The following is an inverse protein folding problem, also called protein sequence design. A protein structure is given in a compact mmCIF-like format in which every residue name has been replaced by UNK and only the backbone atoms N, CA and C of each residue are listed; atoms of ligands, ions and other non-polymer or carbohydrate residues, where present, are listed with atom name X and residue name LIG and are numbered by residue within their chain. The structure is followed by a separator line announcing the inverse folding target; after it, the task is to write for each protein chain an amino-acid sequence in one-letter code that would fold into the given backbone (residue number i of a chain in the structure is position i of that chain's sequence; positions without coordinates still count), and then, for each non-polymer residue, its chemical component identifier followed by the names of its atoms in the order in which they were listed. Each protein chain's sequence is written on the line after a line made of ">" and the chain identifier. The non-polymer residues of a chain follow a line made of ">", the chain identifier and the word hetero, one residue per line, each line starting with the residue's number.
data_IF_986339090048
#
_entry.id   IF_986339090048
#
_cell.length_a   1.000
_cell.length_b   1.000
_cell.length_c   1.000
_cell.angle_alpha   90.00
_cell.angle_beta   90.00
_cell.angle_gamma   90.00
#
_symmetry.space_group_name_H-M   'P 1'
#
loop_
_entity.id
_entity.type
_entity.pdbx_description
1 polymer ?
#
# COMPACT_ATOMS: atom_id res chain seq x y z
N UNK A 1 -32.39 -4.40 -9.37
CA UNK A 1 -32.53 -3.96 -7.26
C UNK A 1 -31.08 -3.62 -7.04
N UNK A 2 -30.81 -2.36 -6.21
CA UNK A 2 -29.87 -1.87 -5.62
C UNK A 2 -29.03 -3.01 -4.76
N UNK A 3 -27.42 -3.43 -4.75
CA UNK A 3 -27.30 -4.07 -4.31
C UNK A 3 -27.47 -3.81 -2.48
N UNK A 4 -27.49 -4.51 -1.78
CA UNK A 4 -27.59 -5.04 0.06
C UNK A 4 -26.22 -4.08 0.22
N UNK A 5 -25.91 -3.40 1.01
CA UNK A 5 -24.92 -2.50 0.94
C UNK A 5 -24.84 -2.79 3.01
N UNK A 6 -23.35 -2.94 3.45
CA UNK A 6 -23.56 -3.16 4.77
C UNK A 6 -21.91 -2.50 4.94
N UNK A 7 -22.15 -0.99 5.51
CA UNK A 7 -21.14 -0.26 5.86
C UNK A 7 -20.46 -0.56 7.50
N UNK A 8 -19.23 -0.92 7.38
CA UNK A 8 -18.75 -1.15 8.71
C UNK A 8 -17.57 -0.04 8.73
N UNK A 9 -17.27 0.34 9.95
CA UNK A 9 -15.80 1.10 10.39
C UNK A 9 -14.75 0.28 10.53
N UNK A 10 -13.74 0.29 10.70
CA UNK A 10 -12.39 -0.08 11.14
C UNK A 10 -12.33 0.22 12.32
N UNK A 11 -12.23 -1.16 13.67
CA UNK A 11 -12.18 -0.93 14.82
C UNK A 11 -13.79 -0.45 15.33
N UNK A 12 -14.51 -0.26 14.68
CA UNK A 12 -16.55 -0.09 15.27
C UNK A 12 -16.83 -0.89 15.17
N UNK A 13 -17.83 -0.54 15.88
CA UNK A 13 -19.32 -1.57 16.32
C UNK A 13 -19.44 -2.57 15.38
N UNK A 14 -19.72 -4.61 15.86
CA UNK A 14 -20.04 -5.02 15.13
C UNK A 14 -21.71 -4.53 14.97
N UNK A 15 -22.01 -5.16 13.18
CA UNK A 15 -23.09 -5.13 12.44
C UNK A 15 -23.92 -6.51 12.35
N UNK A 16 -25.10 -7.10 12.48
CA UNK A 16 -25.74 -8.08 12.31
C UNK A 16 -26.14 -8.45 11.19
N UNK A 17 -25.64 -9.51 10.69
CA UNK A 17 -25.70 -9.84 9.31
C UNK A 17 -26.50 -10.94 9.30
N UNK A 18 -27.30 -11.47 8.27
CA UNK A 18 -27.55 -13.11 7.85
C UNK A 18 -27.26 -12.89 6.64
N UNK A 19 -26.56 -14.00 6.81
CA UNK A 19 -25.56 -15.26 5.75
C UNK A 19 -26.11 -16.09 5.64
N UNK A 20 -26.21 -16.93 4.53
CA UNK A 20 -26.47 -18.36 4.02
C UNK A 20 -24.80 -18.90 4.31
N UNK A 21 -24.93 -20.22 3.84
CA UNK A 21 -23.55 -21.01 4.35
C UNK A 21 -22.46 -20.74 3.39
N UNK A 22 -23.03 -20.77 2.32
CA UNK A 22 -21.71 -20.13 1.28
C UNK A 22 -21.60 -18.89 1.38
N UNK A 23 -21.98 -17.90 1.48
CA UNK A 23 -21.51 -16.36 2.42
C UNK A 23 -20.62 -16.62 3.31
N UNK A 24 -20.71 -17.44 4.36
CA UNK A 24 -19.85 -17.71 5.92
C UNK A 24 -18.84 -18.34 5.03
N UNK A 25 -19.20 -19.23 4.49
CA UNK A 25 -17.68 -19.97 4.14
C UNK A 25 -16.52 -18.83 3.59
N UNK A 26 -17.09 -18.30 2.49
CA UNK A 26 -16.72 -17.16 1.32
C UNK A 26 -15.75 -15.86 2.06
N UNK A 27 -16.54 -15.27 2.94
CA UNK A 27 -15.80 -14.09 3.74
C UNK A 27 -15.37 -14.83 4.94
N UNK A 28 -15.24 -15.85 5.44
CA UNK A 28 -14.02 -16.55 6.38
C UNK A 28 -12.74 -17.10 6.20
N UNK A 29 -13.19 -17.37 4.19
CA UNK A 29 -11.50 -17.46 3.31
C UNK A 29 -11.21 -16.84 2.86
N UNK A 30 -11.80 -15.31 2.92
CA UNK A 30 -11.25 -13.75 2.42
C UNK A 30 -10.31 -13.23 3.79
N UNK A 31 -11.14 -13.30 4.76
CA UNK A 31 -10.66 -12.81 5.88
C UNK A 31 -11.15 -11.45 6.34
N UNK A 32 -11.60 -10.59 5.42
CA UNK A 32 -11.94 -9.12 5.45
C UNK A 32 -12.49 -8.76 6.32
N UNK A 33 -13.59 -9.54 7.61
CA UNK A 33 -14.35 -9.14 8.57
C UNK A 33 -14.37 -10.45 8.93
N UNK A 34 -14.18 -9.81 10.47
CA UNK A 34 -14.32 -10.76 11.99
C UNK A 34 -15.90 -11.27 11.60
N UNK A 35 -16.46 -12.60 11.98
CA UNK A 35 -18.01 -13.38 11.81
C UNK A 35 -17.95 -14.19 13.23
N UNK A 36 -18.58 -13.41 14.01
CA UNK A 36 -18.99 -14.44 15.31
C UNK A 36 -20.33 -14.52 15.15
N UNK A 37 -20.89 -15.89 14.96
CA UNK A 37 -22.00 -16.71 15.34
C UNK A 37 -22.82 -16.07 16.67
N UNK A 38 -24.04 -15.63 16.12
CA UNK A 38 -24.85 -15.15 17.21
C UNK A 38 -25.54 -16.22 17.67
N UNK A 39 -26.74 -16.36 19.09
CA UNK A 39 -27.80 -17.06 19.26
C UNK A 39 -28.69 -17.72 18.42
N UNK A 40 -28.74 -16.83 17.37
CA UNK A 40 -29.88 -17.06 16.10
C UNK A 40 -29.14 -17.31 15.19
N UNK A 41 -29.91 -18.52 14.55
CA UNK A 41 -29.21 -19.45 13.75
C UNK A 41 -29.36 -18.38 12.01
N UNK A 42 -28.47 -18.76 11.22
CA UNK A 42 -28.26 -18.03 10.33
C UNK A 42 -27.89 -16.09 10.28
N UNK A 43 -27.90 -15.89 11.38
CA UNK A 43 -27.53 -14.37 11.67
C UNK A 43 -25.99 -14.10 12.16
N UNK A 44 -25.42 -13.56 11.76
CA UNK A 44 -23.72 -13.27 12.21
C UNK A 44 -23.60 -11.95 13.03
N UNK A 45 -22.60 -11.41 13.98
CA UNK A 45 -22.25 -10.24 13.94
C UNK A 45 -20.73 -10.35 13.23
N UNK A 46 -20.64 -9.01 12.79
CA UNK A 46 -19.71 -8.94 11.31
C UNK A 46 -18.97 -7.37 11.94
N UNK A 47 -18.01 -7.65 12.07
CA UNK A 47 -17.00 -6.78 12.59
C UNK A 47 -15.72 -6.55 11.43
N UNK A 48 -15.50 -4.62 11.39
CA UNK A 48 -14.17 -5.00 10.50
C UNK A 48 -12.99 -5.33 11.17
N UNK A 49 -12.20 -5.48 9.92
CA UNK A 49 -11.48 -6.53 9.92
C UNK A 49 -9.88 -5.72 10.27
N UNK A 50 -8.89 -6.03 9.80
CA UNK A 50 -7.38 -5.02 9.73
C UNK A 50 -7.58 -4.15 8.66
N UNK A 51 -7.98 -4.61 7.78
CA UNK A 51 -8.12 -4.22 5.91
C UNK A 51 -9.33 -3.47 6.16
N UNK A 52 -8.97 -2.29 5.40
CA UNK A 52 -10.08 -0.99 4.76
C UNK A 52 -10.36 -1.74 3.19
N UNK A 53 -11.20 -1.33 2.58
CA UNK A 53 -11.92 -1.45 1.13
C UNK A 53 -13.37 -2.13 1.24
N UNK A 54 -13.26 -2.62 -0.13
CA UNK A 54 -15.03 -3.15 -0.97
C UNK A 54 -14.85 -4.63 -0.81
N UNK A 55 -15.65 -5.33 -0.68
CA UNK A 55 -15.90 -6.53 -1.10
C UNK A 55 -17.42 -6.93 -1.63
N UNK A 56 -17.71 -7.74 -2.67
CA UNK A 56 -19.16 -7.92 -3.48
C UNK A 56 -19.07 -9.65 -2.97
N UNK A 57 -19.91 -9.65 -2.63
CA UNK A 57 -21.09 -11.15 -2.03
C UNK A 57 -21.43 -11.06 -2.88
N UNK A 58 -21.85 -11.77 -3.46
CA UNK A 58 -22.70 -11.95 -4.70
C UNK A 58 -23.16 -11.08 -4.78
N UNK A 59 -25.02 -10.51 -4.52
CA UNK A 59 -25.20 -9.25 -5.33
C UNK A 59 -25.58 -8.33 -3.90
N UNK A 60 -24.67 -8.86 -2.76
CA UNK A 60 -24.20 -7.81 -1.41
C UNK A 60 -23.44 -7.40 -1.40
N UNK A 61 -22.84 -6.31 -1.10
CA UNK A 61 -21.46 -5.39 -0.56
C UNK A 61 -20.99 -4.80 0.59
N UNK A 62 -20.30 -5.21 0.86
CA UNK A 62 -19.92 -5.01 2.29
C UNK A 62 -18.48 -3.95 2.04
N UNK A 63 -18.29 -2.44 2.90
CA UNK A 63 -17.46 -1.93 2.60
C UNK A 63 -17.05 -1.34 4.18
N UNK A 64 -15.59 -1.72 4.34
CA UNK A 64 -14.74 -1.09 5.38
C UNK A 64 -14.43 -0.24 5.09
N UNK A 65 -14.41 0.80 6.14
CA UNK A 65 -13.82 2.27 6.09
C UNK A 65 -12.88 2.57 7.07
N UNK A 66 -11.85 3.23 6.52
CA UNK A 66 -10.21 3.32 7.71
C UNK A 66 -11.07 4.55 8.83
N UNK A 67 -10.46 4.13 10.20
CA UNK A 67 -10.78 5.08 11.18
C UNK A 67 -10.33 6.64 10.87
N UNK A 68 -9.68 6.76 9.91
CA UNK A 68 -9.14 8.27 9.32
C UNK A 68 -10.44 8.85 8.58
N UNK A 69 -10.63 9.59 8.77
CA UNK A 69 -12.34 9.80 8.14
C UNK A 69 -11.65 10.94 6.57
N UNK A 70 -10.30 11.73 6.49
CA UNK A 70 -9.96 12.24 5.44
C UNK A 70 -9.27 11.86 4.83
N UNK A 71 -10.28 11.28 3.28
CA UNK A 71 -9.66 10.22 2.11
C UNK A 71 -8.34 11.11 1.42
N UNK A 72 -8.22 12.30 1.63
CA UNK A 72 -7.36 13.04 0.77
C UNK A 72 -6.05 12.77 1.62
N UNK A 73 -6.36 12.53 3.02
CA UNK A 73 -5.23 12.10 4.24
C UNK A 73 -4.32 10.62 3.63
N UNK A 74 -5.38 10.13 3.38
CA UNK A 74 -5.08 8.52 3.16
C UNK A 74 -4.24 8.61 1.69
N UNK A 75 -4.58 9.45 0.20
CA UNK A 75 -4.23 9.15 -0.42
C UNK A 75 -2.70 9.63 -0.70
N UNK A 76 -3.04 10.91 0.30
CA UNK A 76 -1.19 11.61 0.78
C UNK A 76 -0.32 10.45 1.35
N UNK A 77 -0.75 10.13 2.46
CA UNK A 77 0.21 8.79 2.65
C UNK A 77 0.64 7.37 2.13
N UNK A 78 -0.48 7.44 1.73
CA UNK A 78 -0.40 6.45 0.08
C UNK A 78 0.99 6.26 -0.79
N UNK A 79 0.92 7.76 -1.27
CA UNK A 79 1.89 8.58 -1.84
C UNK A 79 2.97 8.55 -1.57
N UNK A 80 3.20 9.36 -0.63
CA UNK A 80 4.53 9.49 0.18
C UNK A 80 5.24 8.62 0.52
N UNK A 81 4.61 7.67 1.10
CA UNK A 81 5.37 6.76 1.23
C UNK A 81 6.04 5.64 0.23
N UNK A 82 5.42 6.02 -1.23
CA UNK A 82 6.14 5.58 -2.33
C UNK A 82 7.19 6.86 -2.87
N UNK A 83 6.67 7.75 -2.94
CA UNK A 83 7.77 9.09 -3.55
C UNK A 83 7.27 10.02 -2.84
N UNK A 84 7.99 10.41 -2.02
CA UNK A 84 8.50 11.64 -1.23
C UNK A 84 8.16 13.04 -2.08
N UNK A 85 9.18 13.31 -2.87
CA UNK A 85 9.88 14.45 -3.49
C UNK A 85 8.23 14.85 -4.54
N UNK A 86 7.48 14.08 -4.77
CA UNK A 86 6.92 14.05 -6.07
C UNK A 86 5.58 14.78 -4.97
N UNK A 87 4.86 13.72 -4.41
CA UNK A 87 3.87 14.26 -3.35
C UNK A 87 3.79 14.71 -2.21
N UNK A 88 4.96 15.83 -2.03
CA UNK A 88 4.91 16.90 -1.24
C UNK A 88 4.64 18.16 -2.23
N UNK A 89 4.39 17.93 -3.30
CA UNK A 89 3.85 19.27 -4.03
C UNK A 89 2.82 19.16 -4.92
N UNK A 90 2.17 18.03 -5.37
CA UNK A 90 1.27 17.44 -6.22
C UNK A 90 0.21 16.59 -5.27
N UNK A 91 -0.58 17.21 -4.70
CA UNK A 91 -1.23 16.13 -3.81
C UNK A 91 -2.65 15.70 -4.89
N UNK A 92 -3.09 15.03 -4.99
CA UNK A 92 -4.21 14.59 -5.82
C UNK A 92 -5.46 14.46 -5.29
N UNK A 93 -6.45 15.44 -5.32
CA UNK A 93 -7.66 15.89 -4.70
C UNK A 93 -8.60 14.96 -5.12
N UNK A 94 -9.11 14.44 -4.27
CA UNK A 94 -10.01 13.85 -4.24
C UNK A 94 -11.99 14.68 -4.08
N UNK A 95 -12.01 15.56 -3.87
CA UNK A 95 -12.86 16.65 -3.97
C UNK A 95 -14.11 16.37 -4.11
N UNK A 96 -14.88 15.93 -3.09
CA UNK A 96 -16.07 15.75 -2.98
C UNK A 96 -16.77 14.00 -2.98
N UNK A 97 -15.66 13.47 -2.84
CA UNK A 97 -15.94 11.63 -2.51
C UNK A 97 -16.27 11.55 -0.54
N UNK A 98 -17.55 11.03 -0.98
CA UNK A 98 -18.03 10.01 0.30
C UNK A 98 -17.44 8.80 0.76
N UNK A 99 -16.89 8.09 -0.39
CA UNK A 99 -16.33 6.68 0.06
C UNK A 99 -14.63 6.69 -0.63
N UNK A 100 -13.65 5.89 -0.03
CA UNK A 100 -12.04 6.21 -0.57
C UNK A 100 -12.25 5.52 -1.76
N UNK A 101 -12.76 4.54 -1.95
CA UNK A 101 -12.63 3.93 -3.44
C UNK A 101 -13.30 4.52 -4.84
N UNK A 102 -14.37 5.20 -4.79
CA UNK A 102 -15.31 5.57 -5.78
C UNK A 102 -14.57 6.92 -6.08
N UNK A 103 -14.23 7.47 -4.92
CA UNK A 103 -13.38 9.12 -5.04
C UNK A 103 -12.13 8.56 -5.25
N UNK A 104 -11.08 7.32 -5.49
CA UNK A 104 -9.78 7.26 -5.65
C UNK A 104 -10.08 6.97 -7.57
N UNK A 105 -11.64 6.01 -7.46
CA UNK A 105 -11.70 5.87 -9.06
C UNK A 105 -12.10 6.95 -10.08
N UNK A 106 -12.62 7.90 -9.58
CA UNK A 106 -12.95 8.88 -10.26
C UNK A 106 -11.68 10.39 -10.33
N UNK A 107 -10.52 10.27 -9.20
CA UNK A 107 -9.49 11.29 -9.44
C UNK A 107 -8.59 10.27 -9.88
N UNK A 108 -8.56 8.88 -10.75
CA UNK A 108 -7.71 8.28 -11.84
C UNK A 108 -8.46 8.70 -13.09
N UNK A 109 -9.75 8.42 -13.14
CA UNK A 109 -10.55 8.36 -14.40
C UNK A 109 -10.63 9.96 -14.69
N UNK A 110 -10.63 10.95 -13.93
CA UNK A 110 -10.07 12.51 -14.78
C UNK A 110 -8.61 12.43 -14.66
N UNK A 111 -7.35 12.34 -14.01
CA UNK A 111 -6.16 12.20 -14.34
C UNK A 111 -5.54 11.48 -15.49
N UNK A 112 -5.86 10.44 -15.46
CA UNK A 112 -5.56 9.46 -16.57
C UNK A 112 -6.22 9.58 -17.85
N UNK A 113 -7.34 10.08 -17.70
CA UNK A 113 -8.35 10.50 -19.25
C UNK A 113 -7.43 11.98 -19.84
N UNK A 114 -6.81 13.04 -18.90
CA UNK A 114 -6.04 13.74 -19.03
C UNK A 114 -4.62 13.48 -19.39
N UNK A 115 -4.41 12.03 -19.33
CA UNK A 115 -2.82 11.62 -20.19
C UNK A 115 -2.79 11.25 -20.97
N UNK A 116 -4.04 10.78 -21.29
CA UNK A 116 -4.56 10.07 -22.60
C UNK A 116 -4.95 10.86 -23.65
N UNK A 117 -5.03 12.26 -23.47
CA UNK A 117 -6.25 12.88 -24.08
C UNK A 117 -5.42 13.05 -25.86
N UNK A 118 -3.71 13.69 -25.69
CA UNK A 118 -3.13 14.00 -27.00
C UNK A 118 -2.83 12.39 -26.94
N UNK A 119 -3.31 11.27 -27.19
CA UNK A 119 -2.86 9.96 -27.92
C UNK A 119 -1.83 9.44 -26.57
N UNK A 120 -2.01 7.98 -26.99
CA UNK A 120 -1.61 7.07 -26.01
C UNK A 120 0.39 7.45 -26.53
N UNK A 121 1.16 7.01 -25.13
CA UNK A 121 2.48 7.26 -25.21
C UNK A 121 3.28 5.95 -26.32
N UNK A 122 4.05 6.02 -26.66
CA UNK A 122 4.52 5.24 -27.51
C UNK A 122 6.18 4.86 -27.17
N UNK A 123 6.44 4.03 -27.03
CA UNK A 123 7.86 4.18 -26.67
C UNK A 123 8.71 2.65 -27.21
N UNK A 124 9.94 2.24 -27.18
CA UNK A 124 10.54 1.23 -27.41
C UNK A 124 10.46 0.00 -26.40
N UNK A 125 9.84 -1.12 -26.68
CA UNK A 125 10.20 -2.43 -25.94
C UNK A 125 10.99 -2.99 -26.44
N UNK A 126 12.40 -3.81 -25.98
CA UNK A 126 12.73 -4.85 -26.37
C UNK A 126 11.89 -6.62 -26.57
N UNK A 127 11.68 -6.90 -27.28
CA UNK A 127 10.78 -7.96 -27.56
C UNK A 127 11.26 -9.70 -28.13
N UNK A 128 11.78 -10.56 -26.97
CA UNK A 128 12.75 -11.60 -27.29
C UNK A 128 11.49 -12.84 -28.11
N UNK A 129 11.67 -13.06 -29.14
CA UNK A 129 10.30 -14.31 -29.91
C UNK A 129 10.87 -14.96 -30.70
N UNK A 130 10.78 -16.20 -30.98
CA UNK A 130 10.94 -17.08 -32.14
C UNK A 130 10.31 -16.85 -33.33
N UNK A 131 11.30 -16.38 -34.73
CA UNK A 131 10.22 -16.19 -35.70
C UNK A 131 10.83 -16.59 -36.48
N UNK A 132 9.91 -17.21 -37.88
CA UNK A 132 10.63 -17.50 -39.09
C UNK A 132 11.80 -16.65 -40.34
N UNK A 133 12.10 -15.43 -39.58
CA UNK A 133 13.12 -14.54 -39.95
C UNK A 133 14.04 -13.75 -39.18
N UNK A 134 14.99 -13.85 -39.31
CA UNK A 134 15.94 -12.73 -38.52
C UNK A 134 15.19 -11.01 -38.62
N UNK A 135 14.62 -10.70 -37.27
CA UNK A 135 14.44 -9.93 -36.71
C UNK A 135 15.53 -8.79 -35.42
N UNK A 136 15.92 -7.60 -36.13
CA UNK A 136 16.87 -7.28 -34.94
C UNK A 136 18.04 -8.08 -34.65
N UNK A 137 18.58 -8.85 -33.36
CA UNK A 137 19.47 -9.84 -33.10
C UNK A 137 19.53 -11.11 -32.87
N UNK A 138 20.47 -12.23 -33.48
CA UNK A 138 19.83 -13.43 -32.61
C UNK A 138 20.43 -13.85 -31.10
N UNK A 139 19.30 -14.28 -30.87
CA UNK A 139 19.76 -14.95 -29.59
C UNK A 139 20.81 -16.36 -29.81
N UNK A 140 21.91 -15.96 -30.24
CA UNK A 140 22.64 -17.39 -30.18
C UNK A 140 22.76 -18.59 -29.48
N UNK A 141 22.68 -17.73 -28.13
CA UNK A 141 22.70 -18.85 -26.97
C UNK A 141 21.53 -19.64 -27.29
N UNK A 142 20.39 -18.76 -27.11
CA UNK A 142 19.10 -20.24 -27.19
C UNK A 142 18.91 -20.71 -28.38
N UNK A 143 19.36 -20.34 -29.34
CA UNK A 143 19.26 -21.26 -30.28
C UNK A 143 19.92 -22.61 -30.62
N UNK A 144 21.20 -22.19 -30.02
CA UNK A 144 22.06 -23.64 -29.70
C UNK A 144 21.44 -24.70 -28.96
N UNK A 145 20.71 -23.96 -27.21
CA UNK A 145 20.27 -24.86 -26.80
C UNK A 145 18.93 -25.32 -26.47
N UNK A 146 18.11 -24.40 -26.97
CA UNK A 146 17.03 -25.05 -26.90
C UNK A 146 16.24 -25.32 -28.87
N UNK A 147 16.83 -25.00 -29.70
CA UNK A 147 16.43 -24.75 -30.81
C UNK A 147 17.31 -26.11 -31.70
N UNK A 148 18.22 -26.37 -30.96
CA UNK A 148 19.35 -27.00 -31.74
C UNK A 148 19.21 -28.17 -32.97
N UNK A 149 19.56 -27.96 -33.91
CA UNK A 149 18.96 -29.25 -35.37
C UNK A 149 18.14 -27.98 -36.12
N UNK A 150 17.46 -27.05 -35.43
CA UNK A 150 16.44 -26.24 -36.27
C UNK A 150 17.16 -24.81 -36.31
N UNK A 151 16.67 -24.95 -38.16
CA UNK A 151 17.08 -23.72 -38.77
C UNK A 151 16.01 -22.52 -38.64
N UNK A 152 14.80 -22.90 -38.26
CA UNK A 152 13.83 -21.88 -37.70
C UNK A 152 12.68 -22.58 -36.92
N UNK A 153 12.07 -22.07 -36.61
CA UNK A 153 12.26 -20.43 -36.06
C UNK A 153 13.23 -20.68 -35.13
N UNK A 154 14.09 -19.08 -35.60
CA UNK A 154 14.94 -18.16 -35.18
C UNK A 154 14.71 -17.81 -33.81
N UNK A 155 15.21 -18.23 -33.00
CA UNK A 155 15.41 -17.05 -31.42
C UNK A 155 16.16 -15.94 -31.64
N UNK A 156 15.36 -14.67 -31.80
CA UNK A 156 15.53 -13.10 -32.17
C UNK A 156 15.06 -11.84 -30.55
N UNK A 157 15.87 -10.95 -30.68
CA UNK A 157 15.77 -10.16 -29.55
C UNK A 157 15.78 -8.63 -30.67
N UNK A 158 14.32 -7.97 -30.58
CA UNK A 158 14.73 -6.50 -31.25
C UNK A 158 13.46 -5.66 -30.22
N UNK A 159 14.07 -4.70 -30.54
CA UNK A 159 12.75 -3.33 -30.06
C UNK A 159 11.74 -3.11 -31.22
N UNK A 160 10.91 -3.27 -30.30
CA UNK A 160 9.34 -2.06 -31.17
C UNK A 160 9.33 -1.55 -31.01
N UNK A 161 8.84 -0.16 -31.34
CA UNK A 161 7.81 1.12 -31.20
C UNK A 161 6.30 0.86 -31.19
N UNK A 162 6.15 0.85 -29.48
CA UNK A 162 4.69 0.08 -29.52
C UNK A 162 4.30 1.54 -28.74
N UNK A 163 2.65 1.27 -28.63
CA UNK A 163 2.05 1.57 -27.59
C UNK A 163 1.57 0.93 -26.50
N UNK A 164 2.39 -0.56 -26.86
CA UNK A 164 2.20 -1.54 -25.16
C UNK A 164 3.71 -1.89 -24.29
N UNK A 165 4.06 -0.55 -24.26
CA UNK A 165 5.10 -0.28 -22.68
C UNK A 165 4.45 -0.39 -21.58
N UNK A 166 5.23 -0.10 -20.49
CA UNK A 166 5.44 -0.14 -19.04
C UNK A 166 4.17 0.28 -18.58
N UNK A 167 3.96 1.84 -18.90
CA UNK A 167 3.19 2.83 -18.69
C UNK A 167 1.70 2.84 -18.93
N UNK A 168 1.61 2.55 -20.30
CA UNK A 168 0.26 2.06 -20.63
C UNK A 168 -0.59 0.72 -19.97
N UNK A 169 0.12 -0.11 -20.08
CA UNK A 169 -0.08 -1.34 -19.29
C UNK A 169 -0.48 -1.49 -17.90
N UNK A 170 0.48 -0.52 -16.97
CA UNK A 170 -0.50 0.60 -15.79
C UNK A 170 -1.43 0.61 -15.50
N UNK A 171 -1.79 1.88 -16.68
CA UNK A 171 -2.78 2.56 -16.56
C UNK A 171 -4.28 1.45 -17.12
N UNK A 172 -3.56 0.50 -17.99
CA UNK A 172 -5.00 -0.32 -18.59
C UNK A 172 -4.95 -1.52 -16.99
N UNK A 173 -4.24 -1.72 -16.44
CA UNK A 173 -4.60 -2.59 -15.11
C UNK A 173 -5.18 -1.91 -14.21
N UNK A 174 -4.62 -0.70 -13.88
CA UNK A 174 -5.80 0.19 -12.65
C UNK A 174 -6.71 0.33 -13.20
N UNK A 175 -6.90 1.08 -15.01
CA UNK A 175 -8.64 1.07 -15.23
C UNK A 175 -8.91 -0.24 -15.43
N UNK A 176 -8.99 -1.29 -15.69
CA UNK A 176 -9.64 -2.96 -15.31
C UNK A 176 -9.90 -3.00 -13.73
N UNK A 177 -9.14 -2.59 -13.08
CA UNK A 177 -9.07 -2.72 -11.56
C UNK A 177 -10.10 -1.77 -10.88
N UNK A 178 -10.10 -0.63 -11.10
CA UNK A 178 -11.46 0.51 -10.83
C UNK A 178 -12.58 0.05 -11.72
N UNK A 179 -12.66 -0.58 -12.59
CA UNK A 179 -13.98 -0.69 -13.18
C UNK A 179 -14.81 -1.87 -12.81
N UNK A 180 -14.43 -2.43 -11.52
CA UNK A 180 -15.06 -3.57 -11.08
C UNK A 180 -15.49 -2.86 -9.22
N UNK A 181 -15.14 -1.77 -8.98
CA UNK A 181 -15.20 -1.04 -7.78
C UNK A 181 -16.80 -0.56 -7.89
N UNK A 182 -17.46 -1.12 -6.58
CA UNK A 182 -18.97 -0.90 -6.57
C UNK A 182 -19.39 1.09 -6.46
N UNK A 183 -20.26 0.80 -6.60
CA UNK A 183 -21.29 2.77 -6.46
C UNK A 183 -20.44 3.51 -7.08
N UNK A 184 -19.44 3.45 -8.33
CA UNK A 184 -18.93 4.27 -9.34
C UNK A 184 -20.35 4.95 -10.04
N UNK A 185 -19.47 6.70 -10.05
CA UNK A 185 -20.43 7.07 -10.58
C UNK A 185 -20.34 7.20 -12.32
N UNK A 186 -21.48 7.41 -12.53
CA UNK A 186 -21.79 6.98 -13.93
C UNK A 186 -20.42 7.89 -14.58
N UNK A 187 -20.13 9.03 -14.23
CA UNK A 187 -19.18 10.17 -15.08
C UNK A 187 -17.82 9.33 -14.82
N UNK A 188 -17.53 8.52 -13.94
CA UNK A 188 -16.13 7.98 -13.71
C UNK A 188 -16.19 6.69 -14.30
N UNK A 189 -17.48 5.75 -14.48
CA UNK A 189 -17.48 4.58 -15.53
C UNK A 189 -17.29 4.82 -16.48
N UNK A 190 -18.17 6.35 -17.54
CA UNK A 190 -17.82 6.73 -18.68
C UNK A 190 -16.41 6.94 -18.51
N UNK A 191 -15.89 7.43 -18.29
CA UNK A 191 -14.11 7.83 -18.24
C UNK A 191 -13.84 6.12 -18.18
N UNK A 192 -13.67 5.81 -17.70
CA UNK A 192 -12.90 4.23 -17.20
C UNK A 192 -13.32 3.71 -18.14
N UNK A 193 -14.56 3.49 -19.03
CA UNK A 193 -14.87 2.73 -20.00
C UNK A 193 -14.38 3.03 -21.36
N UNK A 194 -13.86 4.54 -21.58
CA UNK A 194 -13.10 5.18 -22.53
C UNK A 194 -11.94 4.93 -22.74
N UNK A 195 -10.83 5.04 -21.78
CA UNK A 195 -10.11 4.44 -20.74
C UNK A 195 -9.27 3.47 -21.40
N UNK A 196 -10.50 2.21 -21.00
CA UNK A 196 -10.29 0.69 -21.45
C UNK A 196 -10.24 0.56 -23.26
N UNK A 197 -10.93 1.27 -24.04
CA UNK A 197 -11.08 1.22 -25.54
C UNK A 197 -9.97 1.86 -25.98
N UNK A 198 -9.41 2.93 -25.46
CA UNK A 198 -8.10 3.63 -25.94
C UNK A 198 -6.89 2.96 -25.24
N UNK A 199 -6.68 1.77 -24.52
CA UNK A 199 -5.70 0.99 -24.64
C UNK A 199 -6.29 -0.51 -25.79
N UNK A 200 -6.68 -0.59 -26.49
CA UNK A 200 -7.36 -1.59 -26.96
C UNK A 200 -5.92 -2.97 -27.54
N UNK A 201 -5.03 -1.67 -27.36
CA UNK A 201 -4.24 -2.53 -28.53
C UNK A 201 -2.60 -2.20 -27.22
N UNK A 202 -3.44 -2.56 -26.17
CA UNK A 202 -2.12 -2.55 -25.13
C UNK A 202 -2.65 -4.30 -24.37
N UNK A 203 -1.26 -5.00 -24.03
CA UNK A 203 -1.87 -6.18 -23.11
C UNK A 203 -1.87 -6.13 -21.93
N UNK A 204 -2.98 -6.94 -21.74
CA UNK A 204 -3.15 -7.35 -20.19
C UNK A 204 -2.49 -8.03 -19.89
N UNK A 205 -2.05 -7.80 -18.58
CA UNK A 205 -1.30 -8.88 -17.61
C UNK A 205 -1.27 -10.17 -17.04
N UNK A 206 -1.19 -11.09 -17.12
CA UNK A 206 -1.56 -12.15 -16.38
C UNK A 206 -1.81 -11.92 -14.70
N UNK A 207 -2.14 -12.08 -13.86
CA UNK A 207 -2.56 -12.06 -12.45
C UNK A 207 -1.29 -12.71 -12.02
N UNK A 208 -0.95 -12.39 -11.04
CA UNK A 208 0.27 -12.92 -10.15
C UNK A 208 1.76 -12.72 -10.78
N UNK A 209 1.44 -11.56 -12.50
CA UNK A 209 2.71 -11.52 -12.80
C UNK A 209 2.85 -10.27 -12.31
N UNK A 210 4.12 -9.99 -12.24
CA UNK A 210 5.27 -9.25 -11.68
C UNK A 210 4.53 -7.44 -12.44
N UNK A 211 4.29 -6.71 -11.47
CA UNK A 211 3.77 -5.06 -12.26
C UNK A 211 5.29 -4.36 -13.16
N UNK A 212 5.50 -4.23 -14.36
CA UNK A 212 6.19 -3.80 -15.00
C UNK A 212 7.17 -2.60 -14.08
N UNK A 213 7.81 -1.90 -14.40
CA UNK A 213 8.79 -0.83 -13.83
C UNK A 213 8.40 0.10 -14.89
N UNK A 214 8.60 1.68 -14.30
CA UNK A 214 8.78 2.80 -15.19
C UNK A 214 9.50 3.45 -14.70
N UNK A 215 9.81 4.79 -15.05
CA UNK A 215 10.64 5.71 -14.49
C UNK A 215 10.73 6.92 -14.96
N UNK A 216 10.31 8.30 -14.02
CA UNK A 216 10.37 9.51 -14.15
C UNK A 216 10.90 10.42 -15.50
N UNK A 217 10.63 10.36 -16.54
CA UNK A 217 10.77 11.51 -17.44
C UNK A 217 10.12 12.44 -18.42
N UNK A 218 11.06 13.44 -19.39
CA UNK A 218 10.55 14.50 -19.73
C UNK A 218 9.06 13.96 -20.83
N UNK A 219 9.38 12.69 -21.52
CA UNK A 219 8.75 12.11 -22.15
C UNK A 219 7.60 11.25 -21.73
N UNK A 220 7.30 10.71 -20.62
CA UNK A 220 6.34 10.77 -19.70
C UNK A 220 5.67 11.98 -18.91
N UNK A 221 5.95 12.76 -18.85
CA UNK A 221 5.87 13.62 -17.82
C UNK A 221 4.16 14.18 -17.46
N UNK A 222 3.41 14.04 -18.98
CA UNK A 222 1.97 14.16 -18.69
C UNK A 222 1.15 12.70 -18.18
N UNK A 223 1.95 11.59 -18.23
CA UNK A 223 1.32 10.44 -17.53
C UNK A 223 1.84 10.17 -15.94
N UNK A 224 2.73 10.88 -15.19
CA UNK A 224 3.49 10.88 -14.21
C UNK A 224 2.02 10.32 -12.90
N UNK A 225 1.47 11.67 -12.76
CA UNK A 225 0.79 11.16 -11.57
C UNK A 225 -0.80 9.82 -11.98
N UNK A 226 -0.79 10.34 -13.14
CA UNK A 226 -1.85 9.10 -13.65
C UNK A 226 -0.95 7.81 -12.83
N UNK A 227 0.09 7.88 -13.43
CA UNK A 227 1.12 6.35 -13.30
C UNK A 227 1.18 6.22 -11.81
N UNK A 228 1.58 7.30 -11.12
CA UNK A 228 1.66 7.39 -9.39
C UNK A 228 0.18 6.62 -8.88
N UNK A 229 -0.52 7.30 -8.66
CA UNK A 229 -1.71 6.76 -8.87
C UNK A 229 -2.28 5.40 -9.07
N UNK A 230 -1.94 4.86 -10.44
CA UNK A 230 -2.53 3.75 -10.57
C UNK A 230 -1.09 2.51 -10.44
N UNK A 231 -0.05 2.81 -9.45
CA UNK A 231 0.61 2.03 -8.50
C UNK A 231 -0.06 1.74 -7.02
N UNK A 232 -0.45 2.91 -6.67
CA UNK A 232 -1.15 3.06 -5.61
C UNK A 232 -2.43 1.93 -5.44
N UNK A 233 -3.26 2.32 -6.55
CA UNK A 233 -4.64 1.18 -7.40
C UNK A 233 -3.88 -0.51 -7.24
N UNK A 234 -2.53 -0.63 -7.64
CA UNK A 234 -2.34 -1.87 -8.22
C UNK A 234 -1.58 -2.38 -6.82
N UNK A 235 -0.91 -1.49 -5.99
CA UNK A 235 -0.85 -2.36 -4.47
C UNK A 235 -1.56 -2.63 -3.57
N UNK A 236 -2.89 -2.32 -3.74
CA UNK A 236 -4.33 -2.72 -3.12
C UNK A 236 -4.18 -4.08 -3.51
N UNK A 237 -4.40 -4.91 -2.18
CA UNK A 237 -5.00 -6.13 -2.88
C UNK A 237 -6.16 -6.56 -3.08
N UNK A 238 -6.16 -6.77 -4.08
CA UNK A 238 -7.03 -7.77 -5.51
C UNK A 238 -7.18 -8.77 -5.27
N UNK A 239 -8.50 -9.57 -5.04
CA UNK A 239 -8.92 -10.43 -4.83
C UNK A 239 -10.48 -11.20 -5.33
N UNK A 240 -10.53 -12.06 -6.53
CA UNK A 240 -11.57 -12.98 -6.74
C UNK A 240 -11.60 -14.11 -6.60
N UNK A 241 -12.46 -14.97 -5.91
CA UNK A 241 -12.53 -16.08 -5.16
C UNK A 241 -13.76 -16.35 -5.39
N UNK A 242 -14.16 -17.17 -5.88
CA UNK A 242 -15.51 -18.18 -6.27
C UNK A 242 -15.39 -19.38 -4.80
N UNK A 243 -16.87 -19.49 -3.92
CA UNK A 243 -16.90 -20.46 -3.50
C UNK A 243 -18.34 -20.94 -3.40
N UNK A 244 -18.08 -21.90 -4.35
CA UNK A 244 -19.73 -22.46 -4.65
C UNK A 244 -20.20 -21.46 -5.79
N UNK A 245 -21.03 -21.25 -5.67
CA UNK A 245 -22.25 -20.20 -6.12
C UNK A 245 -22.08 -18.61 -6.02
N UNK A 246 -21.07 -18.26 -4.93
CA UNK A 246 -20.74 -16.96 -4.75
C UNK A 246 -19.61 -16.82 -5.16
N UNK A 247 -19.62 -15.67 -6.19
CA UNK A 247 -18.41 -14.23 -6.23
C UNK A 247 -18.05 -13.76 -4.96
N UNK A 248 -16.61 -13.45 -4.91
CA UNK A 248 -16.27 -12.71 -4.19
C UNK A 248 -14.79 -11.96 -4.92
N UNK A 249 -15.31 -10.62 -4.59
CA UNK A 249 -14.32 -9.71 -5.50
C UNK A 249 -14.03 -8.31 -4.31
N UNK A 250 -12.75 -8.10 -4.23
CA UNK A 250 -12.66 -6.90 -3.59
C UNK A 250 -11.40 -6.56 -3.76
N UNK A 251 -10.78 -5.39 -3.34
CA UNK A 251 -9.63 -4.43 -3.11
C UNK A 251 -9.81 -4.42 -1.34
N UNK A 252 -8.19 -4.17 -0.80
CA UNK A 252 -8.08 -4.39 0.32
C UNK A 252 -6.89 -3.58 0.26
N UNK A 253 -6.81 -2.35 1.53
CA UNK A 253 -5.44 -2.00 1.89
C UNK A 253 -5.47 -2.29 3.22
N UNK A 254 -4.11 -2.65 3.29
CA UNK A 254 -3.51 -2.65 5.04
C UNK A 254 -3.22 -1.53 5.38
N UNK A 255 -4.01 -1.20 6.31
CA UNK A 255 -3.84 0.25 6.41
C UNK A 255 -2.59 0.62 7.69
N UNK A 256 -2.18 -0.21 8.06
CA UNK A 256 -1.49 -0.30 8.90
C UNK A 256 0.18 -0.51 8.14
N UNK A 257 0.02 -1.22 7.20
CA UNK A 257 1.24 -0.84 6.29
C UNK A 257 1.69 0.44 5.91
N UNK A 258 0.45 1.15 4.96
CA UNK A 258 0.50 2.56 4.63
C UNK A 258 1.20 2.94 5.70
N UNK A 259 0.75 3.00 6.95
CA UNK A 259 1.12 3.96 7.79
C UNK A 259 2.83 4.16 7.80
N UNK A 260 2.90 2.88 8.21
CA UNK A 260 4.26 2.06 8.65
C UNK A 260 5.60 2.80 7.46
N UNK A 261 4.75 2.42 6.47
CA UNK A 261 5.94 2.80 5.18
C UNK A 261 5.88 4.28 4.93
N UNK A 262 4.75 5.26 5.34
CA UNK A 262 4.47 6.68 5.45
C UNK A 262 5.64 7.34 6.76
N UNK A 263 5.77 6.43 7.89
CA UNK A 263 5.82 7.09 8.93
C UNK A 263 7.81 7.10 8.50
N UNK A 264 7.93 5.36 8.20
CA UNK A 264 9.67 5.10 8.37
C UNK A 264 10.47 6.00 7.20
N UNK A 265 9.65 6.23 5.99
CA UNK A 265 9.56 6.56 4.63
C UNK A 265 9.85 8.00 5.12
N UNK A 266 9.01 8.98 5.84
CA UNK A 266 8.88 10.53 5.80
C UNK A 266 10.30 10.77 7.70
N UNK A 267 9.92 9.93 8.47
CA UNK A 267 11.37 9.91 9.32
C UNK A 267 12.91 9.37 8.41
N UNK A 268 13.04 8.86 7.67
CA UNK A 268 13.93 8.63 7.17
C UNK A 268 14.69 9.91 6.36
N UNK A 269 13.96 10.64 5.30
CA UNK A 269 13.97 12.35 5.14
C UNK A 269 14.65 13.02 5.62
N UNK A 270 13.85 13.48 6.74
CA UNK A 270 13.74 14.08 8.24
C UNK A 270 15.63 13.69 8.51
N UNK A 271 15.85 12.44 8.74
CA UNK A 271 17.16 12.27 9.25
C UNK A 271 17.91 12.16 8.68
N UNK A 272 17.74 11.55 7.28
CA UNK A 272 18.65 11.84 6.03
C UNK A 272 19.37 13.54 6.09
N UNK A 273 18.56 14.59 6.57
CA UNK A 273 19.27 15.80 6.64
C UNK A 273 19.87 15.96 7.56
N UNK A 274 19.64 15.35 8.87
CA UNK A 274 20.60 15.25 9.80
C UNK A 274 21.71 14.40 9.79
N UNK A 275 22.06 13.71 8.83
CA UNK A 275 23.15 13.02 8.64
C UNK A 275 22.84 11.97 9.22
N UNK A 276 23.64 10.47 8.80
CA UNK A 276 23.60 9.39 9.36
C UNK A 276 22.65 8.38 8.10
N UNK A 277 22.35 7.01 8.39
CA UNK A 277 21.77 6.17 7.48
C UNK A 277 20.49 5.20 8.58
N UNK A 278 19.33 5.51 7.42
CA UNK A 278 18.26 5.13 8.05
C UNK A 278 17.76 3.54 7.51
N UNK A 279 17.91 2.10 7.86
CA UNK A 279 17.61 1.26 7.36
C UNK A 279 16.68 0.95 8.11
N UNK A 280 15.12 0.89 7.13
CA UNK A 280 13.92 0.24 7.22
C UNK A 280 14.22 -1.23 7.44
N UNK A 281 12.99 -1.24 7.90
CA UNK A 281 13.18 -3.19 8.69
C UNK A 281 13.99 -4.27 8.80
N UNK A 282 14.99 -3.37 9.85
CA UNK A 282 15.99 -3.70 9.29
C UNK A 282 16.22 -5.57 10.42
N UNK A 283 16.93 -6.46 9.74
CA UNK A 283 16.60 -7.67 10.35
C UNK A 283 17.75 -7.78 11.39
N UNK A 284 16.97 -8.68 12.37
CA UNK A 284 17.74 -8.26 13.89
C UNK A 284 17.16 -9.92 14.83
N UNK A 285 18.38 -10.59 15.45
CA UNK A 285 17.63 -11.69 16.02
C UNK A 285 17.72 -11.52 17.56
N UNK A 286 16.90 -11.49 18.42
CA UNK A 286 16.39 -11.78 19.74
C UNK A 286 17.24 -12.95 20.53
N UNK A 287 17.55 -14.23 20.14
CA UNK A 287 18.43 -14.56 20.72
C UNK A 287 19.91 -15.37 19.72
N UNK A 288 20.68 -15.50 20.77
CA UNK A 288 22.72 -15.73 20.43
C UNK A 288 22.27 -17.00 19.34
N UNK A 289 21.26 -17.65 18.85
CA UNK A 289 21.02 -18.85 17.78
C UNK A 289 20.03 -18.52 16.53
N UNK A 290 20.14 -17.08 16.49
CA UNK A 290 19.08 -16.69 15.39
C UNK A 290 18.04 -17.00 15.26
N UNK A 291 17.26 -18.00 16.28
CA UNK A 291 15.89 -18.50 15.79
C UNK A 291 14.83 -17.65 16.18
N UNK A 292 14.49 -16.46 16.48
CA UNK A 292 14.08 -15.57 16.55
C UNK A 292 14.30 -14.22 16.30
N UNK A 293 13.44 -13.97 15.22
CA UNK A 293 13.64 -12.95 14.23
C UNK A 293 12.93 -11.56 14.97
N UNK A 294 13.38 -10.54 14.61
CA UNK A 294 12.90 -8.89 15.13
C UNK A 294 13.17 -8.44 13.77
N UNK A 295 12.25 -7.08 13.56
CA UNK A 295 12.21 -6.46 12.75
C UNK A 295 11.50 -4.86 12.98
N UNK A 296 12.18 -4.02 13.73
CA UNK A 296 11.79 -2.93 13.77
C UNK A 296 11.62 -1.97 12.64
N UNK A 297 10.70 -1.15 12.56
CA UNK A 297 9.95 -0.83 11.46
C UNK A 297 11.12 0.49 10.86
N UNK A 298 12.11 1.00 11.70
CA UNK A 298 12.79 1.74 11.50
C UNK A 298 14.17 2.33 12.24
N UNK A 299 15.88 1.73 11.88
CA UNK A 299 16.36 2.30 12.34
C UNK A 299 17.44 3.33 12.11
N UNK A 300 18.01 4.20 12.70
CA UNK A 300 18.66 5.42 12.50
C UNK A 300 20.33 5.20 12.85
N UNK A 301 21.32 5.01 12.35
CA UNK A 301 22.39 4.91 12.82
C UNK A 301 23.23 6.02 12.05
N UNK A 302 24.22 6.25 13.26
CA UNK A 302 25.32 6.84 12.60
C UNK A 302 26.75 6.44 12.59
N UNK A 303 27.14 6.02 11.54
CA UNK A 303 28.47 5.03 11.05
C UNK A 303 27.85 3.49 11.27
N UNK A 304 28.61 2.72 11.72
CA UNK A 304 27.63 1.52 12.42
C UNK A 304 26.90 1.55 13.70
N UNK A 305 26.87 2.73 14.64
CA UNK A 305 26.08 2.79 15.44
C UNK A 305 24.68 2.79 15.44
N UNK A 306 23.43 2.42 16.38
CA UNK A 306 22.56 2.78 15.94
C UNK A 306 22.41 3.39 17.18
N UNK A 307 21.77 4.77 16.59
CA UNK A 307 20.98 5.49 17.94
C UNK A 307 19.93 5.99 17.87
N UNK A 308 18.66 5.04 17.27
CA UNK A 308 17.61 5.48 17.35
C UNK A 308 16.61 4.65 16.40
N UNK A 309 15.99 3.49 17.44
CA UNK A 309 15.02 2.83 16.91
C UNK A 309 14.14 3.53 17.22
N UNK A 310 12.90 3.14 16.39
CA UNK A 310 11.15 3.28 15.95
C UNK A 310 10.70 2.42 15.57
N UNK A 311 9.47 2.38 16.32
CA UNK A 311 8.38 1.60 15.35
C UNK A 311 6.61 2.14 15.54
N UNK A 312 6.57 1.78 14.35
CA UNK A 312 5.22 2.45 13.71
C UNK A 312 3.59 1.66 13.80
N UNK A 313 3.13 2.42 14.84
CA UNK A 313 1.48 1.35 15.26
C UNK A 313 0.10 2.33 14.53
N UNK A 314 -0.03 1.68 13.82
CA UNK A 314 -1.41 2.06 13.21
C UNK A 314 -2.89 1.77 14.53
N UNK A 315 -2.93 2.44 15.50
CA UNK A 315 -3.76 1.95 16.38
C UNK A 315 -3.35 3.61 17.27
N UNK A 316 -4.63 4.05 17.70
CA UNK A 316 -4.98 4.79 19.54
C UNK A 316 -3.79 4.34 20.42
N UNK A 317 -3.37 4.61 20.82
CA UNK A 317 -2.89 4.39 22.65
C UNK A 317 -4.62 4.18 23.18
N UNK A 318 -4.65 2.57 23.50
CA UNK A 318 -5.47 2.60 24.35
C UNK A 318 -5.20 1.78 25.42
N UNK A 319 -5.73 2.34 26.89
CA UNK A 319 -5.70 1.87 28.42
C UNK A 319 -6.20 0.28 28.55
N UNK A 320 -7.52 0.22 27.58
CA UNK A 320 -7.62 -0.32 28.09
C UNK A 320 -8.27 -1.79 27.44
N UNK A 321 -7.51 -2.82 27.53
CA UNK A 321 -7.43 -4.29 27.09
C UNK A 321 -6.64 -4.93 25.89
N UNK A 322 -5.94 -5.93 26.43
CA UNK A 322 -5.22 -6.52 25.50
C UNK A 322 -3.17 -6.15 25.75
N UNK A 323 -2.34 -6.55 25.82
CA UNK A 323 -1.23 -6.65 26.33
C UNK A 323 -0.48 -5.60 25.79
N UNK A 324 0.54 -4.71 26.62
CA UNK A 324 1.82 -3.73 26.60
C UNK A 324 3.07 -4.53 25.68
N UNK A 325 2.19 -5.33 24.40
CA UNK A 325 2.94 -6.06 23.33
C UNK A 325 3.71 -4.69 22.50
N UNK A 326 3.27 -3.58 22.22
CA UNK A 326 4.64 -2.95 21.87
C UNK A 326 5.66 -2.48 22.39
N UNK A 327 5.53 -2.35 23.95
CA UNK A 327 6.48 -1.64 25.05
C UNK A 327 7.30 -3.20 25.26
N UNK A 328 6.53 -4.57 25.35
CA UNK A 328 7.35 -5.31 24.84
C UNK A 328 8.78 -5.45 24.15
N UNK A 329 8.00 -5.26 22.75
CA UNK A 329 8.58 -5.56 21.59
C UNK A 329 9.39 -4.67 21.74
N UNK A 330 9.11 -3.26 22.16
CA UNK A 330 10.33 -1.83 21.90
C UNK A 330 11.50 -2.00 23.08
N UNK A 331 10.99 -2.60 24.01
CA UNK A 331 12.25 -3.22 25.13
C UNK A 331 13.14 -4.17 24.71
N UNK A 332 12.65 -5.02 23.66
CA UNK A 332 13.47 -6.49 23.15
C UNK A 332 14.36 -5.76 22.16
N UNK A 333 13.60 -4.76 21.44
CA UNK A 333 14.56 -3.86 20.39
C UNK A 333 15.90 -3.14 20.99
N UNK A 334 15.52 -2.25 21.77
CA UNK A 334 16.81 -1.71 22.79
C UNK A 334 17.10 -2.54 23.28
N UNK A 335 16.96 -3.87 23.94
CA UNK A 335 18.06 -4.55 24.31
C UNK A 335 18.98 -5.01 23.61
N UNK A 336 18.55 -5.82 22.31
CA UNK A 336 19.43 -6.29 20.93
C UNK A 336 20.22 -5.17 20.55
N UNK A 337 19.69 -3.76 20.39
CA UNK A 337 20.50 -2.78 19.80
C UNK A 337 21.50 -2.23 21.12
N UNK A 338 20.85 -2.69 22.24
CA UNK A 338 22.27 -1.57 23.12
C UNK A 338 21.44 0.34 23.25
N UNK A 339 20.31 0.20 23.09
CA UNK A 339 19.78 1.70 23.01
C UNK A 339 18.67 2.10 24.21
N UNK A 340 19.51 2.56 25.21
CA UNK A 340 18.59 2.94 26.49
C UNK A 340 17.10 3.82 26.32
N UNK A 341 16.82 4.09 24.88
CA UNK A 341 15.62 4.72 24.43
C UNK A 341 15.16 4.27 23.60
N UNK A 342 13.98 3.82 23.60
CA UNK A 342 13.16 3.76 22.17
C UNK A 342 11.78 4.26 21.89
N UNK A 343 11.05 4.46 20.79
CA UNK A 343 10.53 5.17 20.33
C UNK A 343 9.00 4.60 19.32
N UNK A 344 7.90 4.76 20.03
CA UNK A 344 7.22 4.24 19.00
C UNK A 344 5.92 5.80 19.02
N UNK A 345 5.58 5.33 17.76
CA UNK A 345 5.12 6.36 16.88
C UNK A 345 3.34 5.97 16.70
N UNK A 346 2.47 6.59 17.13
CA UNK A 346 1.14 6.12 17.17
C UNK A 346 0.17 7.16 16.14
N UNK A 347 -0.60 6.60 15.36
CA UNK A 347 -1.81 6.99 14.64
C UNK A 347 -2.66 8.00 15.23
N UNK A 348 -2.92 8.89 15.71
CA UNK A 348 -3.33 9.49 16.98
C UNK A 348 -3.37 11.16 17.04
N UNK A 349 -4.29 11.81 17.26
CA UNK A 349 -4.19 13.18 17.47
C UNK A 349 -3.55 13.68 18.24
N UNK A 350 -3.60 14.98 18.59
CA UNK A 350 -2.30 15.48 19.81
C UNK A 350 -2.76 15.33 21.24
N UNK A 351 -2.03 14.23 21.48
CA UNK A 351 -2.27 13.68 22.95
C UNK A 351 -0.50 13.70 23.33
N UNK A 352 0.08 14.00 24.34
CA UNK A 352 1.18 14.77 25.16
C UNK A 352 1.90 13.46 24.66
N UNK A 353 3.08 13.48 24.56
CA UNK A 353 4.29 12.13 24.51
C UNK A 353 3.97 11.93 25.87
N UNK A 354 3.71 10.49 26.12
CA UNK A 354 4.11 9.67 26.92
C UNK A 354 5.42 8.82 26.86
N UNK A 355 5.63 8.94 28.07
CA UNK A 355 7.14 8.05 28.71
C UNK A 355 7.15 6.75 29.52
N UNK A 356 7.43 5.79 29.23
CA UNK A 356 7.51 4.33 30.10
C UNK A 356 8.76 4.09 30.65
N UNK A 357 9.46 4.22 31.94
CA UNK A 357 10.76 4.05 32.36
C UNK A 357 10.24 2.69 32.65
N UNK A 358 11.63 1.98 31.88
CA UNK A 358 11.58 -0.13 32.41
C UNK A 358 11.88 -0.37 33.48
N UNK A 359 10.98 -0.83 34.76
CA UNK A 359 11.26 -1.15 35.66
C UNK A 359 12.79 -2.01 35.83
N UNK A 360 13.64 -2.14 35.87
CA UNK A 360 15.23 -3.15 36.10
C UNK A 360 15.77 -3.32 34.97
N UNK A 361 15.51 -1.74 33.85
CA UNK A 361 16.27 -1.94 33.18
C UNK A 361 16.52 -0.29 32.78
N UNK A 362 17.79 0.61 32.30
CA UNK A 362 17.71 1.72 31.65
C UNK A 362 17.10 2.11 31.27
N UNK A 363 15.70 1.46 30.64
CA UNK A 363 15.52 1.53 28.84
C UNK A 363 14.29 2.28 28.82
N UNK A 364 14.20 3.25 28.74
CA UNK A 364 12.77 4.71 28.49
C UNK A 364 12.33 4.65 27.51
N UNK A 365 11.11 4.03 27.08
CA UNK A 365 10.46 4.08 26.28
C UNK A 365 9.10 5.34 25.55
N UNK A 366 9.63 5.68 24.74
CA UNK A 366 8.74 7.45 24.60
C UNK A 366 7.34 6.57 23.39
N UNK A 367 6.07 7.19 23.60
CA UNK A 367 5.09 7.19 22.93
C UNK A 367 5.00 8.08 22.15
N UNK A 368 5.14 8.54 20.97
CA UNK A 368 4.64 9.72 19.96
C UNK A 368 3.22 9.28 19.55
N UNK A 369 2.31 10.50 19.10
CA UNK A 369 1.44 10.79 18.38
C UNK A 369 1.76 11.76 17.40
N UNK A 370 0.96 11.15 16.24
CA UNK A 370 0.90 11.53 14.54
C UNK A 370 -0.44 11.88 14.16
N UNK A 371 -0.76 13.29 14.32
CA UNK A 371 -2.19 13.87 14.24
C UNK A 371 -2.27 13.76 12.60
N UNK A 372 -3.25 12.29 12.32
CA UNK A 372 -3.25 12.48 10.81
C UNK A 372 -4.39 13.31 10.30
N UNK A 373 -5.22 14.08 11.05
CA UNK A 373 -5.59 15.25 10.71
C UNK A 373 -4.91 16.41 10.37
N UNK A 374 -3.70 17.28 10.25
CA UNK A 374 -3.46 18.33 9.89
C UNK A 374 -3.38 17.85 8.73
N UNK A 375 -2.77 19.17 8.10
CA UNK A 375 -2.70 19.44 6.43
C UNK A 375 -0.91 18.20 6.13
N UNK A 376 -1.33 17.54 4.54
CA UNK A 376 -0.26 17.08 4.43
C UNK A 376 1.77 18.29 5.37
N UNK A 377 1.43 19.48 4.85
CA UNK A 377 2.35 20.25 5.05
C UNK A 377 2.66 20.55 6.62
N UNK A 378 1.90 20.52 7.52
CA UNK A 378 1.64 20.45 9.36
C UNK A 378 2.25 19.19 9.52
N UNK A 379 1.92 17.78 9.00
CA UNK A 379 2.31 16.64 9.06
C UNK A 379 3.73 16.33 8.93
N UNK A 380 4.42 17.08 7.94
CA UNK A 380 5.81 16.90 7.66
C UNK A 380 6.14 17.85 8.58
N UNK A 381 5.98 18.84 8.45
CA UNK A 381 6.62 19.45 9.72
C UNK A 381 6.16 18.90 11.45
N UNK A 382 5.35 17.68 11.74
CA UNK A 382 5.12 17.04 12.67
C UNK A 382 6.64 16.29 12.77
N UNK A 383 6.84 15.88 11.98
CA UNK A 383 7.37 14.22 11.68
C UNK A 383 9.20 15.41 11.62
N UNK A 384 9.26 15.88 11.18
CA UNK A 384 10.34 16.94 11.04
C UNK A 384 11.24 17.47 12.18
N UNK A 385 10.11 17.86 13.41
CA UNK A 385 10.15 18.57 14.62
C UNK A 385 10.37 17.07 15.16
N UNK A 386 9.99 16.40 15.14
CA UNK A 386 10.06 14.61 15.84
C UNK A 386 11.49 14.59 15.56
N UNK A 387 12.07 14.01 14.27
CA UNK A 387 13.23 13.45 14.27
C UNK A 387 14.50 14.35 14.49
N UNK A 388 13.88 15.79 14.92
CA UNK A 388 15.20 16.58 15.55
C UNK A 388 15.54 16.21 16.15
N UNK A 389 14.28 16.30 17.77
CA UNK A 389 14.27 15.51 18.78
C UNK A 389 14.73 14.65 19.53
N UNK A 390 14.57 12.77 18.49
CA UNK A 390 15.04 12.20 18.83
C UNK A 390 16.75 12.06 18.34
N UNK A 391 16.68 12.91 17.39
CA UNK A 391 18.41 12.73 17.04
C UNK A 391 19.14 13.63 17.87
N UNK A 392 18.71 15.07 18.32
CA UNK A 392 19.00 15.43 19.40
C UNK A 392 19.25 14.55 21.55
N UNK A 393 18.21 14.15 21.62
CA UNK A 393 17.98 12.97 22.53
C UNK A 393 19.00 11.89 22.29
N UNK A 394 19.75 11.01 21.23
CA UNK A 394 20.24 10.05 21.23
C UNK A 394 21.83 10.62 21.08
N UNK A 395 22.24 11.87 20.86
CA UNK A 395 23.54 12.82 21.24
C UNK A 395 24.03 13.15 22.69
N UNK A 396 22.61 13.11 24.00
CA UNK A 396 22.96 13.24 25.26
C UNK A 396 23.37 11.92 25.91
N UNK A 397 22.62 10.83 25.21
CA UNK A 397 22.60 9.66 26.27
C UNK A 397 23.83 8.69 25.75
N UNK A 398 25.07 9.30 26.46
CA UNK A 398 26.48 8.65 26.36
C UNK A 398 27.08 7.68 27.36
#
# INVERSE_FOLDING_TARGET
>A
MTPQTLTLIEGGDAERLALCASEYVALQRVGFVSITPTLETGIYELAAGRKVGAVSLGERQILVHPKIADLNRLLFLLGYARDPDIWRDDPVDLAGADELLPGIAEAFARIASRAVEQGLLQGYRTISERLPVLRGRMLAGEQMTRLYGLPVPLAVEYDDFTVDIAENRLLLMATMLLLTVPRLSETARRRLLRLRRSFADVAVLPRGTALPSWQPSRLNTRYQSALRLAEIILAAESFEHQVGDVSVTGYLFDMWRIFEDFVTTALSEAFGQLGGRCIPQDPLHLDDADQIDMQPDLVWYRGDEPRVVIDAKYKAEKPNGYPNADLYQMLAYCTVLRLSVGHLVYAKGNEPVSAHSVRGSDVVIHCHALDLALSPAKLLMQIDKMARSLASESAMVR
#
